data_IF_672485813727
#
_entry.id   IF_672485813727
#
_cell.length_a   1.000
_cell.length_b   1.000
_cell.length_c   1.000
_cell.angle_alpha   90.00
_cell.angle_beta   90.00
_cell.angle_gamma   90.00
#
_symmetry.space_group_name_H-M   'P 1'
#
loop_
_entity.id
_entity.type
_entity.pdbx_description
1 polymer ?
#
# COMPACT_ATOMS: atom_id res chain seq x y z
N UNK A 1 -22.25 -0.97 -0.16
CA UNK A 1 -21.03 -1.53 -0.62
C UNK A 1 -19.70 -1.63 -0.38
N UNK A 2 -18.76 -2.15 0.26
CA UNK A 2 -17.70 -2.29 1.15
C UNK A 2 -16.48 -2.22 -0.07
N UNK A 3 -15.93 -0.89 0.45
CA UNK A 3 -14.43 -0.77 -0.27
C UNK A 3 -13.18 -1.10 0.34
N UNK A 4 -12.17 -1.26 -0.38
CA UNK A 4 -10.68 -1.92 0.09
C UNK A 4 -10.40 -0.68 1.37
N UNK A 5 -10.85 -0.07 1.62
CA UNK A 5 -10.33 1.12 2.68
C UNK A 5 -11.03 0.81 4.01
N UNK A 6 -12.17 -0.12 3.86
CA UNK A 6 -12.81 -0.51 5.03
C UNK A 6 -11.99 -1.59 5.80
N UNK A 7 -11.23 -2.12 5.02
CA UNK A 7 -10.39 -3.09 5.94
C UNK A 7 -9.38 -2.43 6.69
N UNK A 8 -8.96 -3.29 8.08
CA UNK A 8 -8.13 -2.59 8.77
C UNK A 8 -6.82 -3.16 8.32
N UNK A 9 -6.38 -4.34 7.63
CA UNK A 9 -5.23 -4.15 7.09
C UNK A 9 -4.84 -3.34 6.09
N UNK A 10 -5.73 -2.46 5.03
CA UNK A 10 -5.51 -1.48 4.08
C UNK A 10 -5.02 -0.30 5.19
N UNK A 11 -6.08 0.30 6.36
CA UNK A 11 -5.21 1.37 7.27
C UNK A 11 -4.18 1.14 7.60
N UNK A 12 -4.01 -0.30 8.65
CA UNK A 12 -2.54 -0.37 8.83
C UNK A 12 -1.98 -0.21 8.06
N UNK A 13 -1.63 -0.48 6.50
CA UNK A 13 -0.60 -0.59 5.59
C UNK A 13 -0.73 1.21 5.16
N UNK A 14 -1.72 1.92 5.25
CA UNK A 14 -1.45 3.17 5.20
C UNK A 14 -0.97 4.08 6.27
N UNK A 15 -0.80 3.63 7.92
CA UNK A 15 -0.33 4.25 8.55
C UNK A 15 1.58 3.74 8.84
N UNK A 16 1.35 2.47 7.72
CA UNK A 16 3.16 2.19 7.63
C UNK A 16 3.48 2.96 6.76
N UNK A 17 3.29 3.29 5.40
CA UNK A 17 3.13 4.31 4.49
C UNK A 17 4.23 5.39 5.12
N UNK A 18 3.14 6.15 6.02
CA UNK A 18 3.36 7.43 6.56
C UNK A 18 4.65 7.39 7.81
N UNK A 19 4.73 6.14 8.59
CA UNK A 19 5.94 5.80 9.08
C UNK A 19 7.11 5.70 8.32
N UNK A 20 6.62 5.28 7.70
CA UNK A 20 8.73 5.23 6.26
C UNK A 20 8.68 6.49 5.96
N UNK A 21 7.71 7.52 5.34
CA UNK A 21 8.08 8.52 5.44
C UNK A 21 8.74 9.43 5.89
N UNK A 22 7.85 9.33 6.92
CA UNK A 22 9.05 9.91 8.44
C UNK A 22 10.35 9.22 8.75
N UNK A 23 10.22 8.03 8.65
CA UNK A 23 11.74 7.39 9.41
C UNK A 23 12.76 7.78 8.09
N UNK A 24 12.02 7.88 6.73
CA UNK A 24 13.28 8.14 5.69
C UNK A 24 13.53 9.72 5.24
N UNK A 25 12.71 10.55 6.10
CA UNK A 25 13.48 11.89 6.20
C UNK A 25 14.23 12.43 7.09
N UNK A 26 15.14 11.65 7.99
CA UNK A 26 16.18 11.49 8.53
C UNK A 26 17.25 11.17 7.93
N UNK A 27 16.84 10.42 6.66
CA UNK A 27 17.92 9.90 6.23
C UNK A 27 19.37 11.07 5.53
N UNK A 28 20.65 10.91 5.42
CA UNK A 28 21.02 11.92 4.88
C UNK A 28 20.93 11.80 2.91
N UNK A 29 21.28 13.15 2.80
CA UNK A 29 20.46 13.33 1.13
C UNK A 29 21.52 12.44 0.03
N UNK A 30 22.57 11.34 0.39
CA UNK A 30 23.41 11.18 0.03
C UNK A 30 22.20 9.47 -0.41
N UNK A 31 21.40 9.21 0.18
CA UNK A 31 20.46 8.03 0.29
C UNK A 31 19.51 8.43 -0.29
N UNK A 32 19.00 9.40 -0.39
CA UNK A 32 17.81 9.93 -1.50
C UNK A 32 16.86 8.75 -2.33
N UNK A 33 18.21 9.40 -3.32
CA UNK A 33 17.84 8.31 -4.69
C UNK A 33 18.00 6.56 -4.30
N UNK A 34 18.95 6.20 -3.40
CA UNK A 34 19.15 5.11 -2.92
C UNK A 34 17.95 4.45 -1.92
N UNK A 35 18.26 4.42 -0.95
CA UNK A 35 17.70 3.77 0.55
C UNK A 35 16.36 4.39 0.16
N UNK A 36 16.59 5.35 0.63
CA UNK A 36 15.17 6.40 0.51
C UNK A 36 13.70 6.05 -0.57
N UNK A 37 14.42 5.63 -1.61
CA UNK A 37 12.97 6.06 -2.68
C UNK A 37 12.87 4.20 -3.03
N UNK A 38 14.04 3.30 -2.19
CA UNK A 38 13.71 1.75 -2.23
C UNK A 38 12.84 1.84 -1.46
N UNK A 39 13.26 2.37 -0.13
CA UNK A 39 12.29 1.91 1.06
C UNK A 39 10.33 2.63 0.66
N UNK A 40 10.78 3.75 0.18
CA UNK A 40 9.25 4.37 -0.16
C UNK A 40 8.05 3.21 -1.43
N UNK A 41 9.08 3.12 -2.29
CA UNK A 41 8.83 2.44 -3.22
C UNK A 41 7.93 0.89 -2.57
N UNK A 42 8.71 0.35 -1.79
CA UNK A 42 8.00 -0.40 -1.24
C UNK A 42 6.97 -0.96 -0.55
N UNK A 43 7.34 0.20 0.81
CA UNK A 43 6.06 0.41 1.56
C UNK A 43 4.32 0.87 0.52
N UNK A 44 5.21 1.66 -0.08
CA UNK A 44 3.63 1.99 -1.22
C UNK A 44 3.52 0.98 -1.89
N UNK A 45 3.72 -0.39 -2.07
CA UNK A 45 3.07 -1.66 -3.07
C UNK A 45 2.46 -2.26 -2.14
N UNK A 46 2.70 -2.05 -0.25
CA UNK A 46 1.75 -2.91 0.33
C UNK A 46 -0.26 -2.15 0.36
N UNK A 47 -0.63 -1.27 0.24
CA UNK A 47 -2.00 -1.05 0.14
C UNK A 47 -2.35 -1.27 -1.52
N UNK A 48 -1.27 -0.98 -2.55
CA UNK A 48 -1.70 -0.80 -3.56
C UNK A 48 -2.08 -2.52 -4.00
N UNK A 49 -1.27 -3.71 -3.52
CA UNK A 49 -1.78 -5.09 -3.42
C UNK A 49 -3.02 -5.64 -3.12
N UNK A 50 -3.14 -4.95 -1.65
CA UNK A 50 -4.73 -5.14 -0.79
C UNK A 50 -5.36 -4.84 -1.67
N UNK A 51 -5.42 -3.48 -2.18
CA UNK A 51 -6.87 -2.81 -3.21
C UNK A 51 -6.87 -3.90 -4.21
N UNK A 52 -5.62 -4.26 -5.31
CA UNK A 52 -5.62 -4.52 -6.17
C UNK A 52 -6.54 -6.80 -5.93
N UNK A 53 -5.88 -7.10 -5.04
CA UNK A 53 -6.86 -8.03 -4.44
C UNK A 53 -8.02 -8.16 -4.29
N UNK A 54 -8.92 -7.14 -3.59
CA UNK A 54 -9.75 -7.36 -3.18
C UNK A 54 -10.71 -6.69 -4.47
N UNK A 55 -10.33 -5.90 -5.29
CA UNK A 55 -10.95 -5.80 -6.50
C UNK A 55 -11.38 -6.99 -7.27
N UNK A 56 -10.26 -7.66 -7.76
CA UNK A 56 -9.75 -8.54 -8.14
C UNK A 56 -11.05 -9.93 -7.86
N UNK A 57 -10.96 -10.07 -6.37
CA UNK A 57 -12.24 -11.06 -6.12
C UNK A 57 -13.60 -10.65 -6.17
N UNK A 58 -13.55 -8.90 -6.24
CA UNK A 58 -15.16 -8.81 -6.29
C UNK A 58 -15.63 -9.04 -7.43
N UNK A 59 -14.50 -8.55 -9.03
CA UNK A 59 -14.94 -8.90 -10.31
C UNK A 59 -15.24 -10.27 -10.26
N UNK A 60 -14.69 -11.27 -9.84
CA UNK A 60 -14.40 -12.71 -10.11
C UNK A 60 -16.13 -12.95 -9.36
N UNK A 61 -16.41 -12.76 -8.35
CA UNK A 61 -17.70 -13.26 -8.02
C UNK A 61 -18.85 -12.37 -8.37
N UNK A 62 -18.74 -10.99 -9.33
CA UNK A 62 -19.61 -10.70 -10.22
C UNK A 62 -19.80 -11.23 -11.50
N UNK A 63 -18.56 -12.17 -12.29
CA UNK A 63 -19.10 -13.05 -13.08
C UNK A 63 -19.43 -14.38 -12.91
N UNK A 64 -18.94 -14.66 -11.54
CA UNK A 64 -19.94 -16.51 -11.23
C UNK A 64 -21.32 -16.04 -10.71
N UNK A 65 -22.02 -15.16 -10.96
CA UNK A 65 -22.92 -14.80 -10.17
C UNK A 65 -24.49 -14.41 -11.78
N UNK A 66 -23.44 -14.66 -12.89
CA UNK A 66 -23.97 -14.24 -14.35
C UNK A 66 -23.75 -15.36 -14.72
#
# INVERSE_FOLDING_TARGET
>A
MRSHKDLDAWKKSMDMVDSIYKVTKSFPNDELYSLTNQMRRAVISVPSNIRKLINGLIYSLKREVK
#
